data_IF_124666828406
#
_entry.id   IF_124666828406
#
_cell.length_a   1.000
_cell.length_b   1.000
_cell.length_c   1.000
_cell.angle_alpha   90.00
_cell.angle_beta   90.00
_cell.angle_gamma   90.00
#
_symmetry.space_group_name_H-M   'P 1'
#
loop_
_entity.id
_entity.type
_entity.pdbx_description
1 polymer ?
#
# COMPACT_ATOMS: atom_id res chain seq x y z
N UNK A 1 -16.64 -12.64 18.91
CA UNK A 1 -16.69 -14.05 20.00
C UNK A 1 -15.84 -15.52 18.73
N UNK A 2 -15.16 -16.09 19.28
CA UNK A 2 -14.74 -17.53 18.51
C UNK A 2 -15.02 -18.69 19.58
N UNK A 3 -14.88 -19.61 19.01
CA UNK A 3 -15.25 -20.91 19.47
C UNK A 3 -14.37 -22.23 19.58
N UNK A 4 -13.67 -22.89 20.69
CA UNK A 4 -12.72 -24.16 20.38
C UNK A 4 -13.92 -25.27 20.72
N UNK A 5 -13.73 -25.88 19.76
CA UNK A 5 -14.33 -27.45 20.20
C UNK A 5 -13.46 -28.37 20.34
N UNK A 6 -14.10 -28.69 21.70
CA UNK A 6 -12.97 -30.22 21.77
C UNK A 6 -14.03 -31.75 21.97
N UNK A 7 -13.75 -32.15 20.94
CA UNK A 7 -14.25 -33.60 20.58
C UNK A 7 -13.90 -34.60 22.29
N UNK A 8 -14.48 -35.16 22.32
CA UNK A 8 -14.55 -36.19 23.92
C UNK A 8 -14.57 -37.76 23.36
N UNK A 9 -15.16 -38.62 24.00
CA UNK A 9 -15.03 -39.74 23.87
C UNK A 9 -16.72 -40.58 23.94
N UNK A 10 -16.78 -41.53 23.78
CA UNK A 10 -18.16 -41.65 24.10
C UNK A 10 -18.66 -42.53 25.57
N UNK A 11 -19.72 -41.72 26.10
CA UNK A 11 -19.79 -42.35 27.43
C UNK A 11 -21.50 -42.82 27.19
N UNK A 12 -22.02 -43.99 27.33
CA UNK A 12 -22.82 -44.36 27.63
C UNK A 12 -23.39 -44.26 25.97
N UNK A 13 -22.85 -44.67 25.06
CA UNK A 13 -23.39 -44.55 23.67
C UNK A 13 -23.71 -43.49 23.25
N UNK A 14 -23.30 -42.07 24.05
CA UNK A 14 -23.53 -40.86 23.39
C UNK A 14 -22.01 -40.19 23.31
N UNK A 15 -21.82 -39.22 22.36
CA UNK A 15 -20.42 -38.54 22.05
C UNK A 15 -20.84 -37.59 22.69
N UNK A 16 -19.41 -37.32 23.47
CA UNK A 16 -19.00 -36.34 24.07
C UNK A 16 -18.02 -35.02 23.84
N UNK A 17 -18.97 -33.90 23.84
CA UNK A 17 -17.75 -32.84 22.81
C UNK A 17 -18.11 -31.64 24.14
N UNK A 18 -16.95 -30.75 24.30
CA UNK A 18 -17.32 -29.73 25.08
C UNK A 18 -16.52 -28.24 23.58
N UNK A 19 -17.68 -27.65 23.82
CA UNK A 19 -17.47 -26.08 23.39
C UNK A 19 -17.07 -24.97 24.28
N UNK A 20 -16.31 -24.36 23.96
CA UNK A 20 -15.29 -23.24 24.71
C UNK A 20 -15.44 -21.76 23.94
N UNK A 21 -16.14 -21.10 24.73
CA UNK A 21 -16.47 -20.00 23.65
C UNK A 21 -15.94 -18.42 24.22
N UNK A 22 -15.03 -17.74 23.70
CA UNK A 22 -13.77 -16.92 24.18
C UNK A 22 -15.01 -15.59 23.68
N UNK A 23 -15.28 -14.82 24.49
CA UNK A 23 -15.78 -13.38 24.78
C UNK A 23 -14.28 -12.23 24.68
N UNK A 24 -14.39 -11.72 24.42
CA UNK A 24 -13.49 -10.45 23.90
C UNK A 24 -13.96 -9.78 25.80
N UNK A 25 -13.52 -9.81 26.59
CA UNK A 25 -13.81 -8.50 27.78
C UNK A 25 -12.27 -7.70 28.27
N UNK A 26 -11.98 -6.30 27.51
CA UNK A 26 -11.13 -5.65 27.91
C UNK A 26 -11.27 -5.56 29.77
N UNK A 27 -12.02 -5.42 30.23
CA UNK A 27 -11.81 -5.22 31.65
C UNK A 27 -11.96 -6.90 32.63
N UNK A 28 -11.55 -7.93 31.53
CA UNK A 28 -11.38 -8.77 32.35
C UNK A 28 -9.85 -9.09 33.83
N UNK A 29 -10.07 -8.61 34.69
CA UNK A 29 -9.28 -9.05 35.67
C UNK A 29 -8.79 -10.46 36.20
N UNK A 30 -7.29 -10.85 36.56
CA UNK A 30 -6.75 -12.29 36.77
C UNK A 30 -7.16 -12.84 37.84
N UNK A 31 -8.37 -12.41 38.64
CA UNK A 31 -9.54 -12.86 39.37
C UNK A 31 -10.70 -13.36 38.82
N UNK A 32 -10.80 -13.34 37.55
CA UNK A 32 -12.23 -14.13 36.78
C UNK A 32 -11.08 -14.57 35.65
N UNK A 33 -10.15 -15.55 35.48
CA UNK A 33 -9.41 -16.40 34.63
C UNK A 33 -10.36 -17.78 34.38
N UNK A 34 -11.07 -18.32 35.16
CA UNK A 34 -11.96 -19.27 34.78
C UNK A 34 -13.05 -19.63 34.02
N UNK A 35 -13.06 -20.51 32.93
CA UNK A 35 -14.04 -20.19 32.23
C UNK A 35 -15.88 -21.06 33.04
N UNK A 36 -16.80 -20.11 32.89
CA UNK A 36 -18.17 -20.60 33.42
C UNK A 36 -18.54 -21.52 32.81
N UNK A 37 -19.22 -22.70 33.67
CA UNK A 37 -20.20 -23.66 32.55
C UNK A 37 -21.25 -22.94 32.58
N UNK A 38 -21.96 -22.92 31.52
CA UNK A 38 -23.10 -22.16 31.33
C UNK A 38 -24.33 -23.22 30.86
N UNK A 39 -23.81 -24.55 30.35
CA UNK A 39 -25.22 -25.72 30.33
C UNK A 39 -24.06 -26.61 29.82
N UNK A 40 -24.77 -27.86 30.19
CA UNK A 40 -24.70 -29.52 29.57
C UNK A 40 -26.02 -30.08 28.83
N UNK A 41 -26.02 -30.07 27.54
CA UNK A 41 -27.36 -31.02 27.22
C UNK A 41 -26.87 -31.01 25.73
N UNK A 42 -27.19 -32.87 25.65
CA UNK A 42 -27.09 -33.94 24.66
C UNK A 42 -25.49 -34.17 24.10
N UNK A 43 -24.85 -34.44 25.30
CA UNK A 43 -23.12 -34.77 25.65
C UNK A 43 -22.75 -33.87 25.54
N UNK A 44 -23.03 -32.16 25.26
CA UNK A 44 -22.42 -31.16 24.83
C UNK A 44 -22.28 -29.98 25.90
N UNK A 45 -21.29 -30.16 26.59
CA UNK A 45 -20.32 -28.85 27.62
C UNK A 45 -20.02 -27.80 27.34
N UNK A 46 -20.87 -26.59 27.02
CA UNK A 46 -21.03 -25.39 27.05
C UNK A 46 -20.23 -24.64 27.84
N UNK A 47 -19.01 -23.91 27.65
CA UNK A 47 -18.12 -22.77 28.65
C UNK A 47 -18.40 -21.76 27.97
N UNK A 48 -18.46 -20.66 29.03
CA UNK A 48 -17.58 -18.91 28.36
C UNK A 48 -16.49 -18.52 29.11
N UNK A 49 -15.60 -18.32 28.50
CA UNK A 49 -14.52 -17.70 28.83
C UNK A 49 -14.49 -16.26 28.70
N UNK A 50 -14.34 -15.20 29.44
CA UNK A 50 -14.22 -13.67 28.99
C UNK A 50 -12.58 -13.45 29.23
N UNK A 51 -11.83 -12.56 28.37
CA UNK A 51 -10.47 -12.87 28.55
C UNK A 51 -10.09 -11.75 27.43
N UNK A 52 -9.21 -10.86 27.98
CA UNK A 52 -8.92 -9.92 27.10
C UNK A 52 -7.59 -10.63 25.66
N UNK A 53 -7.52 -11.42 25.83
CA UNK A 53 -6.54 -12.31 24.65
C UNK A 53 -8.13 -12.31 23.13
N UNK A 54 -8.95 -12.50 24.42
CA UNK A 54 -10.01 -13.28 22.85
C UNK A 54 -10.19 -11.72 22.37
N UNK A 55 -9.95 -10.81 22.20
CA UNK A 55 -9.97 -9.47 21.94
C UNK A 55 -9.23 -9.45 20.56
N UNK A 56 -9.90 -9.19 19.45
CA UNK A 56 -9.08 -8.35 18.20
C UNK A 56 -7.95 -7.79 18.25
N UNK A 57 -6.09 -8.34 18.22
CA UNK A 57 -5.20 -7.58 17.95
C UNK A 57 -4.56 -7.27 16.81
N UNK A 58 -4.95 -6.12 16.75
CA UNK A 58 -4.79 -5.47 15.44
C UNK A 58 -2.79 -5.46 15.37
N UNK A 59 -2.58 -6.87 14.76
CA UNK A 59 -1.33 -7.25 14.28
C UNK A 59 -0.67 -6.12 13.54
N UNK A 60 -0.22 -4.77 13.88
CA UNK A 60 0.45 -4.11 13.35
C UNK A 60 1.70 -4.76 11.96
N UNK A 61 1.06 -5.93 11.18
CA UNK A 61 1.90 -6.04 10.04
C UNK A 61 3.14 -5.08 9.76
N UNK A 62 4.04 -4.67 9.85
CA UNK A 62 4.89 -3.88 9.07
C UNK A 62 4.55 -4.10 8.14
N UNK A 63 3.47 -2.46 7.56
CA UNK A 63 3.57 -2.15 6.46
C UNK A 63 4.46 -1.48 5.67
N UNK A 64 5.22 -3.06 4.88
CA UNK A 64 6.34 -2.70 3.63
C UNK A 64 5.94 -1.75 3.11
N UNK A 65 6.04 -0.25 3.60
CA UNK A 65 5.53 0.95 2.08
C UNK A 65 5.99 0.86 1.01
N UNK A 66 6.24 -0.03 0.26
CA UNK A 66 7.12 -0.41 -0.89
C UNK A 66 6.74 1.06 -1.81
N UNK A 67 7.77 1.68 -1.74
CA UNK A 67 7.84 2.97 -2.81
C UNK A 67 7.52 2.51 -3.92
N UNK A 68 6.49 3.31 -4.53
CA UNK A 68 5.91 2.77 -5.65
C UNK A 68 6.97 3.32 -6.82
N UNK A 69 7.57 2.16 -7.68
CA UNK A 69 8.56 2.35 -8.32
C UNK A 69 8.98 3.80 -9.47
N UNK A 70 7.76 4.39 -9.47
CA UNK A 70 7.32 5.87 -10.59
C UNK A 70 8.36 6.95 -9.38
N UNK A 71 7.72 6.68 -7.81
CA UNK A 71 8.44 7.11 -7.11
C UNK A 71 10.35 7.75 -7.12
N UNK A 72 10.46 6.42 -7.03
CA UNK A 72 12.19 5.71 -7.19
C UNK A 72 12.96 6.28 -8.49
N UNK A 73 11.94 6.38 -9.61
CA UNK A 73 12.09 6.67 -11.01
C UNK A 73 12.60 8.29 -10.87
N UNK A 74 11.55 8.74 -10.31
CA UNK A 74 11.35 10.13 -10.04
C UNK A 74 12.92 11.02 -9.49
N UNK A 75 12.59 10.41 -8.19
CA UNK A 75 13.80 10.94 -7.22
C UNK A 75 15.31 10.58 -8.00
N UNK A 76 15.74 9.18 -8.80
CA UNK A 76 16.77 9.44 -9.35
C UNK A 76 16.84 10.38 -10.20
N UNK A 77 16.14 10.60 -11.58
CA UNK A 77 15.86 11.27 -12.52
C UNK A 77 16.17 12.77 -11.76
N UNK A 78 15.74 13.38 -11.33
CA UNK A 78 16.06 15.07 -10.51
C UNK A 78 17.52 14.99 -9.83
N UNK A 79 17.76 13.86 -9.45
CA UNK A 79 19.25 13.56 -8.54
C UNK A 79 20.25 14.04 -10.09
N UNK A 80 19.88 13.14 -10.71
CA UNK A 80 21.00 13.33 -11.83
C UNK A 80 20.44 15.05 -12.58
N UNK A 81 19.65 15.29 -12.98
CA UNK A 81 19.59 16.74 -13.43
C UNK A 81 19.86 17.25 -12.69
N UNK A 82 19.61 17.44 -11.59
CA UNK A 82 20.24 18.54 -10.07
C UNK A 82 21.85 18.87 -10.99
N UNK A 83 22.50 17.23 -10.70
CA UNK A 83 23.80 17.28 -10.88
C UNK A 83 24.26 17.83 -11.99
N UNK A 84 23.52 17.85 -13.33
CA UNK A 84 23.72 18.21 -14.34
C UNK A 84 23.61 19.84 -14.65
N UNK A 85 22.57 20.22 -13.61
CA UNK A 85 22.67 21.80 -14.13
C UNK A 85 23.67 21.87 -13.15
N UNK A 86 23.83 22.20 -11.95
CA UNK A 86 24.91 22.62 -10.78
C UNK A 86 26.07 22.22 -11.53
N UNK A 87 26.77 21.02 -12.05
CA UNK A 87 28.03 20.63 -12.93
C UNK A 87 28.03 21.86 -13.92
N UNK A 88 26.91 21.47 -15.19
CA UNK A 88 27.51 22.55 -15.81
C UNK A 88 26.80 24.59 -15.82
N UNK A 89 26.36 24.92 -14.52
CA UNK A 89 26.25 26.14 -14.52
C UNK A 89 27.92 26.45 -14.25
N UNK A 90 28.17 25.52 -13.33
CA UNK A 90 29.61 26.24 -12.60
C UNK A 90 30.54 25.96 -14.01
N UNK A 91 30.55 25.37 -14.88
CA UNK A 91 31.62 24.98 -15.88
C UNK A 91 31.36 26.28 -16.90
N UNK A 92 29.77 26.65 -17.53
CA UNK A 92 29.60 27.79 -17.74
C UNK A 92 29.86 29.20 -17.37
N UNK A 93 30.02 29.01 -16.29
CA UNK A 93 30.35 30.52 -15.14
C UNK A 93 32.20 30.58 -15.43
N UNK A 94 33.05 29.63 -15.21
CA UNK A 94 33.83 29.49 -14.77
C UNK A 94 34.35 29.47 -16.30
N UNK A 95 34.09 28.86 -17.67
CA UNK A 95 34.64 29.18 -19.18
C UNK A 95 34.13 30.05 -19.85
N UNK A 96 33.20 29.95 -19.98
CA UNK A 96 32.51 31.34 -20.59
C UNK A 96 32.09 32.61 -19.78
N UNK A 97 31.80 32.59 -18.60
CA UNK A 97 31.80 33.77 -18.10
C UNK A 97 30.49 34.60 -17.88
N UNK A 98 29.30 33.21 -18.46
CA UNK A 98 28.44 33.55 -18.26
C UNK A 98 27.62 33.73 -17.06
N UNK A 99 26.25 34.70 -16.72
CA UNK A 99 25.50 35.11 -16.29
C UNK A 99 24.05 35.24 -16.41
N UNK A 100 23.37 34.70 -14.72
CA UNK A 100 21.59 34.94 -15.29
C UNK A 100 21.51 33.86 -15.73
N UNK A 101 20.77 33.58 -16.37
CA UNK A 101 19.93 32.63 -17.16
C UNK A 101 20.72 31.46 -18.14
N UNK A 102 22.15 32.66 -18.63
CA UNK A 102 22.74 32.27 -19.84
C UNK A 102 24.16 30.89 -19.00
N UNK A 103 23.31 30.63 -16.96
CA UNK A 103 24.03 29.85 -17.12
C UNK A 103 23.67 28.23 -17.27
N UNK A 104 22.48 28.14 -17.38
CA UNK A 104 21.79 26.99 -17.80
C UNK A 104 22.09 26.59 -18.83
N UNK A 105 22.74 24.48 -19.02
CA UNK A 105 23.35 24.15 -19.96
C UNK A 105 22.00 23.56 -20.45
N UNK A 106 22.48 24.47 -21.98
CA UNK A 106 21.15 23.66 -22.82
C UNK A 106 19.70 24.50 -22.80
N UNK A 107 19.68 25.68 -22.52
CA UNK A 107 19.08 26.70 -22.22
C UNK A 107 17.65 26.41 -23.28
N UNK A 108 17.97 26.56 -24.36
CA UNK A 108 17.14 26.02 -25.39
C UNK A 108 16.17 24.71 -25.67
N UNK A 109 16.72 23.86 -25.21
CA UNK A 109 16.32 22.85 -24.55
C UNK A 109 15.43 22.88 -23.80
N UNK A 110 15.74 23.74 -22.60
CA UNK A 110 14.94 24.21 -21.44
C UNK A 110 13.25 24.64 -21.75
N UNK A 111 13.38 25.57 -22.82
CA UNK A 111 12.57 26.59 -23.06
C UNK A 111 11.80 25.48 -23.94
N UNK A 112 12.50 24.92 -24.81
CA UNK A 112 11.01 23.94 -26.16
C UNK A 112 10.53 22.96 -25.03
N UNK A 113 11.23 22.58 -23.93
CA UNK A 113 10.63 21.21 -23.59
C UNK A 113 9.32 20.92 -23.19
N UNK A 114 8.56 22.10 -22.95
CA UNK A 114 7.22 22.40 -22.20
C UNK A 114 6.37 22.22 -23.24
N UNK A 115 6.77 22.87 -24.43
CA UNK A 115 6.21 22.68 -26.01
C UNK A 115 5.94 21.41 -26.03
N UNK A 116 7.11 20.47 -25.88
CA UNK A 116 6.98 19.50 -26.47
C UNK A 116 6.71 17.94 -25.64
N UNK A 117 6.11 18.27 -24.47
CA UNK A 117 5.67 17.92 -23.06
C UNK A 117 4.02 17.96 -23.72
N UNK A 118 3.74 19.14 -24.15
CA UNK A 118 1.89 19.40 -24.47
C UNK A 118 1.81 18.45 -25.66
N UNK A 119 2.57 18.53 -26.94
CA UNK A 119 2.41 18.29 -27.69
C UNK A 119 2.37 16.45 -27.45
N UNK A 120 2.93 15.71 -26.91
CA UNK A 120 3.27 14.67 -26.35
C UNK A 120 1.59 13.81 -25.60
N UNK A 121 1.33 14.81 -24.79
CA UNK A 121 0.40 14.68 -23.96
C UNK A 121 -1.45 14.82 -25.05
N UNK A 122 -1.30 15.74 -26.02
CA UNK A 122 -2.23 15.91 -26.49
C UNK A 122 -2.42 14.47 -28.11
N UNK A 123 -0.87 13.97 -28.52
CA UNK A 123 -1.04 12.62 -29.03
C UNK A 123 -1.42 11.67 -28.47
N UNK A 124 -1.21 11.28 -26.98
CA UNK A 124 -1.47 10.56 -26.70
C UNK A 124 -3.13 10.16 -26.02
N UNK A 125 -3.53 11.72 -25.41
CA UNK A 125 -4.82 12.03 -25.31
C UNK A 125 -5.78 11.48 -26.48
N UNK A 126 -5.35 11.87 -27.60
CA UNK A 126 -6.40 11.19 -28.66
C UNK A 126 -6.28 10.54 -29.76
N UNK A 127 -4.95 9.51 -29.01
CA UNK A 127 -4.99 7.87 -29.49
C UNK A 127 -5.83 7.47 -28.18
N UNK A 128 -5.54 7.67 -26.58
CA UNK A 128 -6.36 6.79 -25.79
C UNK A 128 -8.22 7.42 -26.33
N UNK A 129 -8.40 8.43 -26.55
CA UNK A 129 -9.67 9.21 -26.58
C UNK A 129 -10.65 8.52 -27.70
N UNK A 130 -9.98 7.74 -28.34
CA UNK A 130 -10.60 6.97 -29.46
C UNK A 130 -10.42 7.95 -30.80
N UNK A 131 -10.32 9.60 -30.53
CA UNK A 131 -10.23 10.08 -31.70
C UNK A 131 -9.26 9.60 -32.59
N UNK A 132 -9.80 8.72 -33.34
CA UNK A 132 -9.12 8.17 -34.86
C UNK A 132 -10.02 9.20 -35.15
N UNK A 133 -9.59 10.61 -36.00
CA UNK A 133 -9.44 10.91 -36.70
C UNK A 133 -9.17 10.65 -38.35
N UNK A 134 -10.27 9.79 -38.92
CA UNK A 134 -9.92 9.16 -40.13
C UNK A 134 -10.04 10.06 -41.00
N UNK A 135 -8.32 10.31 -41.45
CA UNK A 135 -7.70 11.50 -42.56
C UNK A 135 -6.85 10.51 -43.26
N UNK A 136 -7.78 10.39 -44.72
CA UNK A 136 -6.98 9.86 -45.48
C UNK A 136 -5.76 9.99 -46.13
N UNK A 137 -4.52 9.21 -46.61
CA UNK A 137 -3.50 9.20 -47.46
C UNK A 137 -3.96 9.39 -49.04
N UNK A 138 -3.26 10.89 -49.40
CA UNK A 138 -3.89 10.81 -50.64
C UNK A 138 -2.17 11.14 -51.36
N UNK A 139 -1.64 9.72 -51.74
CA UNK A 139 -0.77 9.89 -52.61
C UNK A 139 -0.98 10.61 -53.64
N UNK A 140 0.05 11.91 -54.01
CA UNK A 140 0.45 12.31 -55.85
C UNK A 140 1.46 11.63 -56.31
#
# INVERSE_FOLDING_TARGET
PWNLTLKGGLIGKQDQSTVITFICDTSATDDNLAPTLTGYQNGIASFQWKHKSACAVHTQLPVQESMSGFSVFLTVFFSFAFIYLALGAVYNHQVYGAKGLDLLPHKDFWRDFPSLVVDVVHHVWDSVTGRARGGGYVSV
#
